data_IF_435499930355
#
_entry.id   IF_435499930355
#
_cell.length_a   1.000
_cell.length_b   1.000
_cell.length_c   1.000
_cell.angle_alpha   90.00
_cell.angle_beta   90.00
_cell.angle_gamma   90.00
#
_symmetry.space_group_name_H-M   'P 1'
#
loop_
_entity.id
_entity.type
_entity.pdbx_description
1 polymer ?
#
# COMPACT_ATOMS: atom_id res chain seq x y z
N UNK A 1 10.67 -11.81 35.76
CA UNK A 1 10.42 -13.09 35.53
C UNK A 1 9.91 -13.32 33.79
N UNK A 2 10.15 -14.27 33.31
CA UNK A 2 9.42 -14.76 31.78
C UNK A 2 8.15 -15.17 32.49
N UNK A 3 7.53 -14.80 31.60
CA UNK A 3 5.89 -15.10 31.90
C UNK A 3 5.69 -16.98 31.22
N UNK A 4 4.78 -17.38 31.94
CA UNK A 4 5.09 -19.07 31.84
C UNK A 4 3.50 -18.94 31.29
N UNK A 5 3.29 -19.53 29.95
CA UNK A 5 2.04 -19.60 29.56
C UNK A 5 1.70 -21.02 29.59
N UNK A 6 0.40 -21.35 30.74
CA UNK A 6 0.05 -22.67 31.11
C UNK A 6 -1.05 -22.82 30.30
N UNK A 7 -1.50 -22.30 29.26
CA UNK A 7 -2.82 -22.44 28.05
C UNK A 7 -2.66 -24.00 27.60
N UNK A 8 -3.67 -24.97 27.72
CA UNK A 8 -3.38 -26.33 27.49
C UNK A 8 -3.48 -26.16 26.03
N UNK A 9 -3.03 -27.06 25.37
CA UNK A 9 -2.00 -27.43 23.95
C UNK A 9 -3.33 -27.26 23.25
N UNK A 10 -4.94 -27.64 23.47
CA UNK A 10 -6.20 -27.61 22.90
C UNK A 10 -6.59 -27.00 22.61
N UNK A 11 -6.82 -25.83 23.89
CA UNK A 11 -7.32 -24.47 23.75
C UNK A 11 -6.75 -23.51 22.30
N UNK A 12 -5.24 -23.91 22.32
CA UNK A 12 -4.40 -22.53 21.53
C UNK A 12 -5.05 -23.39 20.08
N UNK A 13 -5.10 -24.78 19.67
CA UNK A 13 -5.15 -25.01 18.20
C UNK A 13 -6.90 -24.90 18.18
N UNK A 14 -7.61 -24.88 19.18
CA UNK A 14 -9.33 -24.83 18.81
C UNK A 14 -9.22 -23.18 18.40
N UNK A 15 -8.49 -22.27 19.36
CA UNK A 15 -8.73 -20.88 19.03
C UNK A 15 -8.64 -20.29 17.74
N UNK A 16 -7.60 -20.71 17.27
CA UNK A 16 -6.46 -20.41 16.28
C UNK A 16 -7.58 -21.00 15.13
N UNK A 17 -8.11 -22.63 14.73
CA UNK A 17 -9.04 -22.72 13.94
C UNK A 17 -10.52 -22.16 13.87
N UNK A 18 -10.82 -21.88 14.86
CA UNK A 18 -11.94 -21.03 15.13
C UNK A 18 -12.02 -19.47 14.21
N UNK A 19 -10.50 -18.77 14.83
CA UNK A 19 -10.03 -17.89 14.42
C UNK A 19 -10.08 -17.52 12.74
N UNK A 20 -9.60 -18.59 12.16
CA UNK A 20 -9.44 -18.78 11.12
C UNK A 20 -10.76 -18.66 10.15
N UNK A 21 -12.09 -19.74 10.49
CA UNK A 21 -12.96 -20.09 10.33
C UNK A 21 -13.95 -18.21 10.05
N UNK A 22 -13.59 -17.83 11.30
CA UNK A 22 -14.28 -16.67 11.34
C UNK A 22 -13.57 -15.44 10.40
N UNK A 23 -12.67 -15.22 10.04
CA UNK A 23 -11.80 -14.31 8.93
C UNK A 23 -12.28 -14.91 7.80
N UNK A 24 -12.40 -16.59 7.32
CA UNK A 24 -12.51 -16.93 6.34
C UNK A 24 -14.13 -16.47 5.78
N UNK A 25 -15.00 -16.53 6.54
CA UNK A 25 -16.31 -16.24 6.51
C UNK A 25 -16.99 -14.92 6.59
N UNK A 26 -16.11 -13.90 6.99
CA UNK A 26 -15.80 -12.74 7.22
C UNK A 26 -15.45 -11.97 5.65
N UNK A 27 -14.13 -12.51 5.37
CA UNK A 27 -14.13 -12.30 3.71
C UNK A 27 -14.74 -12.62 2.57
N UNK A 28 -15.62 -13.84 2.76
CA UNK A 28 -16.62 -14.31 1.73
C UNK A 28 -17.79 -13.39 2.10
N UNK A 29 -18.51 -12.93 3.30
CA UNK A 29 -19.16 -12.08 3.50
C UNK A 29 -18.95 -10.67 2.86
N UNK A 30 -18.26 -10.29 3.30
CA UNK A 30 -17.70 -8.58 2.83
C UNK A 30 -17.79 -8.98 1.21
N UNK A 31 -17.24 -9.85 0.32
CA UNK A 31 -16.78 -9.92 -0.73
C UNK A 31 -17.91 -9.76 -1.87
N UNK A 32 -19.27 -10.34 -1.08
CA UNK A 32 -20.50 -10.97 -1.75
C UNK A 32 -21.07 -9.61 -1.88
N UNK A 33 -20.86 -8.94 -0.23
CA UNK A 33 -21.68 -7.54 -0.01
C UNK A 33 -21.26 -6.38 -1.42
N UNK A 34 -19.66 -6.62 -1.26
CA UNK A 34 -19.54 -5.56 -1.98
C UNK A 34 -19.36 -5.95 -3.41
N UNK A 35 -19.53 -6.84 -4.15
CA UNK A 35 -20.14 -7.20 -5.31
C UNK A 35 -22.14 -6.41 -5.80
N UNK A 36 -22.79 -7.07 -4.25
CA UNK A 36 -24.16 -6.66 -4.52
C UNK A 36 -23.95 -5.04 -4.29
N UNK A 37 -23.02 -4.55 -3.96
CA UNK A 37 -23.45 -3.20 -3.73
C UNK A 37 -22.62 -2.24 -4.70
N UNK A 38 -21.70 -2.68 -5.49
CA UNK A 38 -21.45 -2.36 -7.03
C UNK A 38 -22.18 -2.60 -8.08
N UNK A 39 -23.14 -4.01 -7.81
CA UNK A 39 -24.00 -4.01 -8.89
C UNK A 39 -25.20 -2.96 -8.70
N UNK A 40 -25.70 -2.62 -7.48
CA UNK A 40 -26.63 -1.58 -7.29
C UNK A 40 -26.37 0.04 -7.26
N UNK A 41 -25.06 0.30 -6.85
CA UNK A 41 -24.45 1.60 -7.36
C UNK A 41 -24.75 1.74 -9.35
N UNK A 42 -23.87 0.64 -9.90
CA UNK A 42 -24.10 0.43 -11.51
C UNK A 42 -25.88 0.70 -11.86
N UNK A 43 -26.98 -0.24 -10.99
CA UNK A 43 -28.30 -0.35 -11.49
C UNK A 43 -28.67 1.56 -11.21
N UNK A 44 -28.20 2.10 -9.93
CA UNK A 44 -29.03 3.35 -9.56
C UNK A 44 -28.11 4.47 -10.31
N UNK A 45 -27.07 4.39 -11.05
CA UNK A 45 -26.15 5.06 -12.28
C UNK A 45 -27.09 5.23 -13.79
N UNK A 46 -27.09 3.67 -13.77
CA UNK A 46 -27.77 3.51 -14.95
C UNK A 46 -29.36 4.15 -15.41
N UNK A 47 -30.33 3.98 -14.07
CA UNK A 47 -31.17 4.06 -14.19
C UNK A 47 -30.98 5.61 -14.12
N UNK A 48 -30.88 6.31 -13.31
CA UNK A 48 -30.36 7.42 -13.05
C UNK A 48 -30.04 8.62 -14.52
N UNK A 49 -29.45 8.13 -15.44
CA UNK A 49 -28.90 8.90 -16.51
C UNK A 49 -30.22 8.30 -17.90
N UNK A 50 -30.84 7.10 -17.53
CA UNK A 50 -31.74 7.06 -18.45
C UNK A 50 -33.37 7.39 -18.73
N UNK A 51 -33.21 7.54 -16.83
CA UNK A 51 -34.87 8.38 -16.58
C UNK A 51 -34.75 9.73 -16.56
N UNK A 52 -33.58 10.67 -17.13
CA UNK A 52 -33.38 12.24 -16.96
C UNK A 52 -34.62 12.33 -17.98
N UNK A 53 -35.67 12.24 -18.31
CA UNK A 53 -36.64 13.19 -19.15
C UNK A 53 -37.02 13.94 -18.94
N UNK A 54 -36.21 15.03 -18.36
CA UNK A 54 -36.84 16.82 -18.83
C UNK A 54 -35.44 18.02 -19.29
N UNK A 55 -35.98 18.44 -19.57
CA UNK A 55 -35.31 20.11 -20.15
C UNK A 55 -34.17 20.52 -19.52
N UNK A 56 -34.11 20.28 -18.01
CA UNK A 56 -32.64 20.84 -17.84
C UNK A 56 -32.05 20.12 -16.41
N UNK A 57 -30.55 19.51 -16.88
CA UNK A 57 -29.44 18.89 -15.90
C UNK A 57 -29.86 17.41 -16.41
N UNK A 58 -28.82 16.88 -16.54
CA UNK A 58 -28.65 15.30 -16.77
C UNK A 58 -28.45 14.49 -15.54
N UNK A 59 -28.30 15.14 -14.14
CA UNK A 59 -28.32 14.51 -12.88
C UNK A 59 -28.51 15.99 -11.96
N UNK A 60 -29.85 15.42 -11.21
CA UNK A 60 -29.52 16.47 -10.02
C UNK A 60 -28.53 16.26 -8.83
N UNK A 61 -28.51 17.38 -8.39
CA UNK A 61 -27.52 17.77 -7.16
C UNK A 61 -27.67 16.73 -6.26
N UNK A 62 -28.68 16.89 -5.71
CA UNK A 62 -29.03 15.78 -4.50
C UNK A 62 -29.10 14.26 -5.14
N UNK A 63 -29.58 13.76 -6.09
CA UNK A 63 -29.05 12.15 -6.22
C UNK A 63 -27.49 11.98 -6.92
N UNK A 64 -26.86 12.92 -7.43
CA UNK A 64 -25.54 13.09 -7.48
C UNK A 64 -24.65 12.74 -5.97
N UNK A 65 -25.62 13.41 -4.76
CA UNK A 65 -24.51 13.09 -3.68
C UNK A 65 -24.73 12.09 -2.80
N UNK A 66 -26.31 11.18 -3.52
CA UNK A 66 -26.82 9.73 -3.11
C UNK A 66 -25.46 9.09 -3.81
N UNK A 67 -25.69 8.96 -4.96
CA UNK A 67 -24.79 8.31 -5.85
C UNK A 67 -23.30 8.28 -5.26
N UNK A 68 -22.70 9.65 -4.97
CA UNK A 68 -21.50 9.67 -3.83
C UNK A 68 -21.49 8.74 -2.75
N UNK A 69 -22.39 8.89 -2.02
CA UNK A 69 -22.73 8.19 -0.98
C UNK A 69 -22.53 6.39 -0.89
N UNK A 70 -22.91 6.10 -1.68
CA UNK A 70 -23.05 4.86 -2.15
C UNK A 70 -21.60 4.19 -2.50
N UNK A 71 -21.19 5.06 -3.70
CA UNK A 71 -19.91 4.79 -4.51
C UNK A 71 -18.80 5.23 -3.07
N UNK A 72 -19.08 5.96 -2.50
CA UNK A 72 -18.31 6.19 -1.40
C UNK A 72 -18.10 4.76 -0.25
N UNK A 73 -19.40 4.02 0.00
CA UNK A 73 -19.90 2.94 0.87
C UNK A 73 -18.89 1.87 -0.21
N UNK A 74 -18.86 2.03 -1.24
CA UNK A 74 -18.31 0.39 -1.69
C UNK A 74 -16.96 0.65 -1.68
N UNK A 75 -16.38 2.36 -1.40
CA UNK A 75 -14.21 1.92 -1.48
C UNK A 75 -14.01 1.97 0.12
N UNK A 76 -15.50 2.43 1.15
CA UNK A 76 -14.89 2.11 2.31
C UNK A 76 -14.63 -0.06 2.92
N UNK A 77 -16.23 -0.51 1.87
CA UNK A 77 -15.83 -1.92 2.26
C UNK A 77 -14.77 -2.55 1.26
N UNK A 78 -14.29 -2.29 0.41
CA UNK A 78 -12.56 -2.12 -0.02
C UNK A 78 -11.56 -2.50 0.87
N UNK A 79 -11.57 -1.35 1.18
CA UNK A 79 -10.83 -0.67 2.26
C UNK A 79 -11.05 -1.81 3.33
N UNK A 80 -11.67 -2.20 4.11
CA UNK A 80 -11.93 -3.06 4.65
C UNK A 80 -11.15 -4.55 4.73
N UNK A 81 -12.06 -4.95 3.54
CA UNK A 81 -11.91 -5.95 3.04
C UNK A 81 -10.11 -6.33 2.88
N UNK A 82 -9.68 -5.36 2.39
CA UNK A 82 -8.22 -5.03 2.35
C UNK A 82 -7.51 -5.47 4.18
N UNK A 83 -7.77 -4.46 4.90
CA UNK A 83 -7.62 -4.55 6.21
C UNK A 83 -7.79 -6.10 6.73
N UNK A 84 -9.04 -6.57 6.64
CA UNK A 84 -9.30 -8.35 7.05
C UNK A 84 -8.35 -9.26 6.59
N UNK A 85 -8.06 -9.18 4.74
CA UNK A 85 -7.17 -9.96 4.24
C UNK A 85 -5.44 -9.89 4.77
N UNK A 86 -4.96 -8.50 4.74
CA UNK A 86 -3.86 -8.10 5.82
C UNK A 86 -3.82 -9.09 7.04
N UNK A 87 -5.07 -8.63 7.77
CA UNK A 87 -4.93 -9.63 9.36
C UNK A 87 -4.98 -11.23 8.91
N UNK A 88 -5.68 -11.56 8.06
CA UNK A 88 -5.62 -13.56 7.57
C UNK A 88 -3.73 -13.49 7.11
N UNK A 89 -3.26 -12.63 7.05
CA UNK A 89 -1.84 -13.16 6.02
C UNK A 89 -0.79 -13.13 7.39
N UNK A 90 -1.19 -11.95 8.17
CA UNK A 90 0.10 -11.38 9.33
C UNK A 90 0.03 -11.81 10.77
N UNK A 91 -1.66 -12.54 10.91
CA UNK A 91 -2.23 -12.14 12.83
C UNK A 91 -1.92 -11.29 13.28
N UNK A 92 -1.77 -10.46 12.93
CA UNK A 92 -1.71 -9.17 13.35
C UNK A 92 -2.32 -7.78 13.33
N UNK A 93 -2.81 -7.04 13.43
CA UNK A 93 -3.50 -5.97 13.66
C UNK A 93 -3.22 -5.04 14.08
N UNK A 94 -2.32 -4.08 12.88
CA UNK A 94 -1.73 -2.90 13.26
C UNK A 94 -2.95 -1.24 13.44
N UNK A 95 -2.05 -1.45 14.39
CA UNK A 95 -3.01 0.03 15.43
C UNK A 95 -3.29 1.12 14.32
N UNK A 96 -2.06 1.22 13.90
CA UNK A 96 -2.04 2.67 12.81
C UNK A 96 -3.16 2.63 11.64
N UNK A 97 -3.66 1.05 11.33
CA UNK A 97 -4.40 0.90 10.08
C UNK A 97 -5.65 1.33 10.12
N UNK A 98 -5.92 0.64 11.89
CA UNK A 98 -7.58 0.94 12.59
C UNK A 98 -7.70 2.32 12.35
N UNK A 99 -6.95 3.24 12.95
CA UNK A 99 -7.21 4.70 13.36
C UNK A 99 -7.29 5.38 12.20
N UNK A 100 -6.29 4.78 10.83
CA UNK A 100 -6.76 5.96 9.49
C UNK A 100 -7.96 5.03 9.24
N UNK A 101 -8.87 3.68 8.71
CA UNK A 101 -9.82 3.52 8.89
C UNK A 101 -10.82 4.41 9.43
N UNK A 102 -10.91 4.25 10.82
CA UNK A 102 -11.55 5.50 11.75
C UNK A 102 -11.67 6.72 11.30
N UNK A 103 -10.60 7.25 10.76
CA UNK A 103 -10.62 8.56 10.05
C UNK A 103 -11.47 8.78 8.90
N UNK A 104 -10.83 7.95 8.05
CA UNK A 104 -11.42 8.02 6.73
C UNK A 104 -12.92 7.80 6.97
N UNK A 105 -13.61 6.55 7.54
CA UNK A 105 -14.73 6.51 7.76
C UNK A 105 -15.65 7.77 8.61
N UNK A 106 -15.08 8.27 9.37
CA UNK A 106 -16.07 10.13 10.37
C UNK A 106 -15.66 10.63 8.89
N UNK A 107 -14.83 11.18 8.19
CA UNK A 107 -14.72 11.88 7.28
C UNK A 107 -15.25 12.26 6.23
N UNK A 108 -16.02 10.52 5.64
CA UNK A 108 -17.55 10.58 5.04
C UNK A 108 -18.39 10.76 5.64
N UNK A 109 -18.56 10.39 6.90
CA UNK A 109 -19.49 10.93 7.76
C UNK A 109 -20.10 12.15 7.50
N UNK A 110 -18.93 12.98 7.49
CA UNK A 110 -18.96 14.39 7.38
C UNK A 110 -20.00 14.91 6.30
N UNK A 111 -18.92 14.70 5.17
CA UNK A 111 -18.97 14.86 3.60
C UNK A 111 -20.87 14.62 3.29
N UNK A 112 -21.42 13.68 3.69
CA UNK A 112 -22.42 13.32 3.63
C UNK A 112 -23.65 13.87 4.69
N UNK A 113 -22.97 14.60 5.34
CA UNK A 113 -24.62 15.02 6.56
C UNK A 113 -24.80 16.33 5.83
N UNK A 114 -25.74 16.38 6.22
CA UNK A 114 -26.91 17.39 5.54
C UNK A 114 -26.79 18.29 7.29
N UNK A 115 -25.86 18.92 7.18
CA UNK A 115 -25.54 20.17 8.63
C UNK A 115 -27.14 20.77 8.97
N UNK A 116 -28.60 21.07 8.02
CA UNK A 116 -29.23 21.86 8.00
C UNK A 116 -30.26 21.14 9.64
N UNK A 117 -29.73 19.57 9.68
CA UNK A 117 -30.64 19.23 11.09
C UNK A 117 -29.75 18.77 11.96
N UNK A 118 -28.80 19.50 12.01
CA UNK A 118 -27.96 19.46 13.15
C UNK A 118 -28.18 21.02 14.27
N UNK A 119 -27.75 20.86 15.48
CA UNK A 119 -27.22 22.09 15.91
C UNK A 119 -26.01 22.37 16.01
N UNK A 120 -25.82 23.46 16.56
CA UNK A 120 -23.97 24.04 16.49
C UNK A 120 -22.97 23.37 17.48
N UNK A 121 -23.63 22.62 18.44
CA UNK A 121 -23.16 21.95 19.39
C UNK A 121 -22.71 20.68 19.00
N UNK A 122 -23.93 19.47 18.18
CA UNK A 122 -23.49 18.66 17.62
C UNK A 122 -22.46 18.87 16.98
N UNK A 123 -22.67 19.35 15.98
CA UNK A 123 -21.19 19.81 14.83
C UNK A 123 -20.18 20.43 15.72
N UNK A 124 -19.96 21.03 16.92
CA UNK A 124 -18.84 21.28 17.64
C UNK A 124 -18.15 20.07 18.26
N UNK A 125 -19.08 19.10 19.03
CA UNK A 125 -18.93 17.41 18.99
C UNK A 125 -18.20 16.65 17.97
N UNK A 126 -18.39 16.84 16.49
CA UNK A 126 -18.52 15.84 15.79
C UNK A 126 -17.08 16.95 15.49
N UNK A 127 -16.47 18.15 15.51
CA UNK A 127 -15.16 17.96 15.24
C UNK A 127 -14.62 18.05 16.30
N UNK A 128 -14.62 18.16 17.60
CA UNK A 128 -13.87 17.50 18.54
C UNK A 128 -13.48 15.84 18.48
N UNK A 129 -14.54 15.03 18.29
CA UNK A 129 -14.22 13.73 17.89
C UNK A 129 -13.00 13.73 16.70
N UNK A 130 -12.86 14.42 15.54
CA UNK A 130 -12.55 14.83 14.42
C UNK A 130 -11.36 14.86 15.17
N UNK A 131 -10.55 15.76 15.29
CA UNK A 131 -9.53 16.41 16.25
C UNK A 131 -8.53 15.59 17.34
N UNK A 132 -9.90 14.90 17.57
CA UNK A 132 -9.21 13.58 18.76
C UNK A 132 -8.23 12.47 18.21
N UNK A 133 -9.23 11.69 16.99
CA UNK A 133 -8.86 10.95 16.53
C UNK A 133 -7.43 11.18 15.38
N UNK A 134 -7.62 12.34 14.95
CA UNK A 134 -6.47 12.75 14.60
C UNK A 134 -4.98 13.13 15.12
N UNK A 135 -5.09 13.67 16.67
CA UNK A 135 -4.37 13.48 17.65
C UNK A 135 -3.94 12.39 17.99
N UNK A 136 -4.89 11.20 18.17
CA UNK A 136 -4.69 9.62 18.57
C UNK A 136 -3.34 9.54 17.52
N UNK A 137 -4.00 9.67 16.17
CA UNK A 137 -3.03 8.72 14.70
C UNK A 137 -1.64 9.11 14.90
N UNK A 138 -1.40 11.07 14.66
CA UNK A 138 -0.54 11.60 15.09
C UNK A 138 0.43 11.24 16.28
N UNK A 139 0.10 10.99 17.16
CA UNK A 139 0.58 10.58 18.81
C UNK A 139 1.19 9.02 18.25
N UNK A 140 0.43 8.19 18.14
CA UNK A 140 0.94 6.70 17.44
C UNK A 140 2.44 6.55 16.61
N UNK A 141 2.17 7.82 15.83
CA UNK A 141 3.13 7.67 14.40
C UNK A 141 4.53 8.80 15.21
N UNK A 142 4.15 9.56 15.76
CA UNK A 142 5.68 10.07 16.52
C UNK A 142 6.20 9.22 17.65
N UNK A 143 5.26 8.34 17.87
CA UNK A 143 5.84 7.62 18.72
C UNK A 143 6.41 5.99 18.55
N UNK A 144 6.57 6.12 16.97
CA UNK A 144 7.31 5.04 16.14
C UNK A 144 6.35 3.71 16.13
N UNK A 145 5.00 3.99 15.66
CA UNK A 145 4.05 3.02 15.25
C UNK A 145 4.35 1.62 14.71
N UNK A 146 4.31 0.70 15.33
CA UNK A 146 5.16 -0.56 15.02
C UNK A 146 4.78 -0.59 13.40
N UNK A 147 5.84 -1.09 13.03
CA UNK A 147 6.14 -2.36 11.90
C UNK A 147 5.29 -2.21 10.92
N UNK A 148 4.23 -1.78 10.17
CA UNK A 148 3.40 -1.45 9.29
C UNK A 148 4.51 -1.29 7.67
N UNK A 149 5.47 -0.54 7.48
CA UNK A 149 6.51 -0.46 6.30
C UNK A 149 6.30 -1.76 5.63
N UNK A 150 6.16 -1.70 4.50
CA UNK A 150 6.11 -2.69 3.95
C UNK A 150 7.88 -2.89 3.37
N UNK A 151 8.04 -4.59 3.40
CA UNK A 151 9.15 -4.39 3.24
C UNK A 151 9.84 -5.24 2.02
N UNK A 152 10.61 -4.69 1.25
CA UNK A 152 10.89 -5.19 -0.31
C UNK A 152 11.62 -6.33 -0.31
N UNK A 153 11.25 -7.56 -0.30
CA UNK A 153 12.17 -8.20 -0.90
C UNK A 153 12.97 -7.87 -1.69
N UNK A 154 13.99 -7.78 -2.22
CA UNK A 154 14.76 -7.97 -3.34
C UNK A 154 15.76 -9.26 -3.42
N UNK A 155 14.69 -9.89 -4.08
CA UNK A 155 15.31 -11.60 -4.15
C UNK A 155 16.55 -11.05 -5.65
N UNK A 156 18.03 -10.79 -5.22
CA UNK A 156 19.19 -10.44 -6.63
C UNK A 156 19.78 -11.81 -6.45
N UNK A 157 19.57 -12.88 -7.66
CA UNK A 157 20.03 -13.91 -8.10
C UNK A 157 21.54 -13.50 -8.57
N UNK A 158 22.37 -13.33 -7.87
CA UNK A 158 23.84 -13.15 -8.62
C UNK A 158 24.51 -14.41 -8.97
N UNK A 159 24.36 -14.35 -10.56
CA UNK A 159 25.21 -15.66 -10.73
C UNK A 159 26.59 -15.03 -11.25
N UNK A 160 27.15 -15.84 -10.04
CA UNK A 160 28.59 -15.72 -9.95
C UNK A 160 29.32 -16.82 -11.33
N UNK A 161 29.91 -16.45 -11.81
CA UNK A 161 30.55 -17.26 -12.97
C UNK A 161 31.95 -17.23 -12.52
N UNK A 162 32.53 -18.06 -11.73
CA UNK A 162 34.17 -18.76 -11.43
C UNK A 162 34.91 -19.42 -12.96
N UNK A 163 35.33 -18.51 -13.83
CA UNK A 163 36.59 -19.31 -14.69
C UNK A 163 37.86 -19.50 -14.07
N UNK A 164 38.28 -20.90 -14.30
CA UNK A 164 39.23 -21.26 -13.41
C UNK A 164 40.40 -21.57 -14.61
N UNK A 165 41.05 -20.68 -14.91
CA UNK A 165 42.13 -21.15 -16.21
C UNK A 165 43.39 -22.12 -15.92
N UNK A 166 43.68 -23.08 -16.29
CA UNK A 166 44.93 -24.19 -16.05
C UNK A 166 45.98 -23.59 -16.93
N UNK A 167 47.04 -23.66 -16.65
CA UNK A 167 48.23 -23.37 -17.18
C UNK A 167 48.78 -24.75 -18.06
N UNK A 168 49.28 -24.55 -19.28
CA UNK A 168 49.62 -25.41 -20.33
C UNK A 168 48.23 -26.02 -20.98
N UNK A 169 47.83 -25.93 -22.42
CA UNK A 169 47.18 -25.89 -22.98
C UNK A 169 45.62 -25.44 -23.17
N UNK A 170 45.17 -24.41 -24.30
CA UNK A 170 44.41 -23.74 -24.71
C UNK A 170 43.16 -24.55 -24.62
N UNK A 171 42.13 -25.32 -23.96
CA UNK A 171 40.97 -25.73 -24.17
C UNK A 171 40.36 -25.34 -22.38
N UNK A 172 39.13 -24.59 -22.40
CA UNK A 172 38.37 -24.89 -21.56
C UNK A 172 37.47 -25.36 -20.87
N UNK A 173 38.04 -26.08 -20.21
CA UNK A 173 37.01 -27.66 -19.72
C UNK A 173 36.13 -27.44 -18.77
N UNK A 174 35.75 -26.38 -17.85
CA UNK A 174 34.38 -26.88 -16.98
C UNK A 174 34.00 -25.14 -17.22
N UNK A 175 32.63 -25.04 -17.14
CA UNK A 175 31.96 -24.06 -17.05
C UNK A 175 30.92 -24.33 -15.50
N UNK A 176 30.90 -23.67 -14.63
CA UNK A 176 30.31 -24.33 -13.34
C UNK A 176 29.55 -22.85 -12.90
N UNK A 177 28.17 -23.17 -12.48
CA UNK A 177 27.88 -21.80 -12.57
C UNK A 177 27.04 -22.62 -11.01
N UNK A 178 27.07 -21.23 -10.16
CA UNK A 178 26.61 -21.74 -8.76
C UNK A 178 25.67 -20.24 -8.72
N UNK A 179 24.34 -20.96 -8.33
CA UNK A 179 23.45 -19.63 -7.97
C UNK A 179 23.68 -19.32 -6.45
N UNK A 180 24.03 -18.12 -6.42
CA UNK A 180 24.18 -18.01 -4.23
C UNK A 180 22.81 -16.96 -4.10
N UNK A 181 21.85 -17.55 -3.70
CA UNK A 181 20.96 -16.76 -3.29
C UNK A 181 21.41 -15.62 -1.95
N UNK A 182 20.93 -14.70 -2.24
CA UNK A 182 21.34 -13.64 -1.14
C UNK A 182 19.78 -12.58 -1.20
N UNK A 183 19.58 -12.81 0.17
CA UNK A 183 18.50 -11.90 0.61
C UNK A 183 18.52 -10.86 1.38
N UNK A 184 18.48 -9.79 1.40
CA UNK A 184 18.31 -8.62 1.53
C UNK A 184 17.13 -8.13 1.94
N UNK A 185 16.89 -7.37 3.23
CA UNK A 185 15.70 -7.11 3.67
C UNK A 185 15.65 -5.45 4.01
N UNK A 186 15.09 -4.29 3.44
CA UNK A 186 14.88 -2.99 3.54
C UNK A 186 13.68 -2.39 3.54
N UNK A 187 13.61 -1.48 4.71
CA UNK A 187 12.53 -0.75 4.87
C UNK A 187 12.27 0.54 3.99
N UNK A 188 11.40 0.43 3.33
CA UNK A 188 10.65 1.40 2.83
C UNK A 188 9.60 2.38 3.21
N UNK A 189 10.07 3.97 3.41
CA UNK A 189 9.98 4.95 4.17
C UNK A 189 8.41 5.73 3.08
N UNK A 190 7.56 6.49 3.38
CA UNK A 190 6.92 6.98 2.70
C UNK A 190 7.25 8.71 1.85
N UNK A 191 6.97 8.65 0.78
CA UNK A 191 7.90 9.22 0.37
C UNK A 191 9.49 9.42 -0.35
N UNK A 192 9.57 7.60 -0.11
CA UNK A 192 11.28 6.91 -1.16
C UNK A 192 11.41 6.75 -2.02
N UNK A 193 9.94 7.26 -3.34
CA UNK A 193 9.83 7.01 -4.58
C UNK A 193 10.83 7.77 -5.47
N UNK A 194 11.91 7.46 -5.26
CA UNK A 194 13.18 8.38 -5.99
C UNK A 194 13.15 7.39 -7.28
N UNK A 195 12.97 8.29 -8.49
CA UNK A 195 12.85 7.89 -9.84
C UNK A 195 14.13 6.88 -10.04
N UNK A 196 13.77 5.63 -10.96
CA UNK A 196 14.73 4.64 -11.49
C UNK A 196 15.89 5.10 -11.84
N UNK A 197 17.22 5.15 -11.36
CA UNK A 197 18.98 5.15 -11.51
C UNK A 197 18.62 4.78 -13.14
N UNK A 198 19.06 6.00 -14.01
CA UNK A 198 19.15 5.96 -15.04
C UNK A 198 20.76 4.88 -15.69
N UNK A 199 20.56 3.60 -16.28
CA UNK A 199 21.21 2.70 -16.63
C UNK A 199 22.65 3.58 -17.37
N UNK A 200 23.82 2.78 -16.39
CA UNK A 200 25.46 3.52 -16.79
C UNK A 200 25.73 2.77 -17.67
N UNK A 201 25.37 3.79 -18.81
CA UNK A 201 25.74 2.91 -20.02
C UNK A 201 27.28 2.88 -20.64
N UNK A 202 27.58 1.59 -20.12
CA UNK A 202 28.99 1.27 -20.51
C UNK A 202 29.99 2.20 -21.75
N UNK A 203 31.13 2.61 -21.96
CA UNK A 203 32.16 3.14 -22.51
C UNK A 203 33.28 3.14 -22.17
N UNK A 204 34.30 2.17 -22.55
CA UNK A 204 35.70 2.30 -22.90
C UNK A 204 35.71 2.73 -24.46
N UNK A 205 36.98 3.31 -24.98
CA UNK A 205 37.93 3.68 -25.64
C UNK A 205 37.35 4.86 -26.64
N UNK A 206 38.72 6.02 -26.74
CA UNK A 206 39.15 6.69 -27.44
C UNK A 206 40.37 7.23 -27.41
N UNK A 207 41.14 6.91 -27.73
CA UNK A 207 42.82 7.26 -27.89
C UNK A 207 42.78 8.84 -27.76
N UNK A 208 44.04 9.57 -27.00
CA UNK A 208 44.35 10.83 -27.21
C UNK A 208 46.00 10.36 -28.25
N UNK A 209 45.90 11.72 -29.08
CA UNK A 209 47.15 12.31 -29.60
C UNK A 209 46.69 12.53 -31.10
N UNK A 210 47.26 13.20 -31.98
CA UNK A 210 48.35 14.11 -32.26
C UNK A 210 47.59 15.45 -32.25
N UNK A 211 48.41 16.57 -31.19
CA UNK A 211 49.19 17.89 -31.56
C UNK A 211 49.18 18.46 -32.81
N UNK A 212 48.39 19.62 -32.94
CA UNK A 212 48.87 20.63 -33.82
C UNK A 212 48.71 21.79 -33.21
N UNK A 213 50.11 22.42 -33.85
CA UNK A 213 50.90 23.60 -33.10
C UNK A 213 50.47 25.35 -33.59
N UNK A 214 50.43 25.82 -32.99
CA UNK A 214 50.79 27.50 -32.92
C UNK A 214 49.95 28.43 -31.70
N UNK A 215 50.59 28.98 -31.04
CA UNK A 215 52.11 29.81 -31.04
C UNK A 215 51.96 31.26 -30.28
N UNK A 216 52.83 31.60 -29.38
CA UNK A 216 53.50 33.03 -29.14
C UNK A 216 52.42 33.71 -28.38
N UNK A 217 52.61 33.98 -27.18
CA UNK A 217 52.78 35.08 -26.45
C UNK A 217 53.09 35.00 -25.30
N UNK A 218 54.89 35.40 -24.88
CA UNK A 218 55.71 36.63 -24.04
C UNK A 218 55.36 36.58 -22.76
N UNK A 219 56.66 36.69 -22.30
CA UNK A 219 57.25 37.35 -21.05
C UNK A 219 58.33 35.88 -20.46
N UNK A 220 59.44 36.38 -19.75
CA UNK A 220 60.23 37.60 -19.96
C UNK A 220 61.84 36.51 -20.00
#
# INVERSE_FOLDING_TARGET
MPYKDDTPPLLKKTVHKIERYIIKSLIAMMSILLIIATIELGYVLVKSVLESDSDHFIINLDNLMNVFGVFLLVVIGIELLDTIKVYFREHVIHVEVVLLVAIIALARKVIVVDFEKYTGVQILGLAAVLLALSGGYYLIKKTGGCGFWPKETDETEDILIEERISKDDDSVLERRKTIKKKSEENLIAPGSHTQPDPIMKNQPDREKSPNSSRDSEKEE
#
